data_IF_161666673877
#
_entry.id   IF_161666673877
#
_cell.length_a   1.000
_cell.length_b   1.000
_cell.length_c   1.000
_cell.angle_alpha   90.00
_cell.angle_beta   90.00
_cell.angle_gamma   90.00
#
_symmetry.space_group_name_H-M   'P 1'
#
loop_
_entity.id
_entity.type
_entity.pdbx_description
1 polymer ?
#
# COMPACT_ATOMS: atom_id res chain seq x y z
N UNK A 1 -2.98 -0.73 15.05
CA UNK A 1 -3.74 -1.50 13.94
C UNK A 1 -2.83 -1.76 12.80
N UNK A 2 -2.69 -2.56 12.16
CA UNK A 2 -2.43 -2.66 10.31
C UNK A 2 -2.87 -3.94 9.51
N UNK A 3 -2.78 -3.12 8.84
CA UNK A 3 -3.41 -3.50 7.17
C UNK A 3 -2.63 -3.65 6.14
N UNK A 4 -2.61 -4.90 5.55
CA UNK A 4 -1.81 -4.56 4.32
C UNK A 4 -2.69 -5.06 2.80
N UNK A 5 -2.00 -4.65 1.93
CA UNK A 5 -2.49 -5.11 0.52
C UNK A 5 -1.27 -5.51 -0.35
N UNK A 6 -1.47 -6.71 -0.81
CA UNK A 6 -0.88 -7.17 -2.17
C UNK A 6 -0.82 -6.79 -3.46
N UNK A 7 0.25 -6.16 -4.18
CA UNK A 7 -0.17 -5.86 -5.28
C UNK A 7 0.18 -6.67 -6.39
N UNK A 8 -0.43 -7.21 -7.35
CA UNK A 8 -0.09 -8.46 -8.06
C UNK A 8 -0.36 -8.25 -9.88
N UNK A 9 0.36 -8.68 -10.30
CA UNK A 9 0.71 -8.94 -11.40
C UNK A 9 0.82 -10.34 -12.38
N UNK A 10 -0.14 -10.64 -13.26
CA UNK A 10 -0.14 -11.90 -14.01
C UNK A 10 -0.19 -13.01 -12.33
N UNK A 11 -1.06 -12.60 -11.57
CA UNK A 11 -1.31 -13.55 -10.73
C UNK A 11 -0.03 -14.01 -9.61
N UNK A 12 0.94 -13.03 -10.44
CA UNK A 12 1.86 -13.07 -8.86
C UNK A 12 2.08 -11.79 -8.07
N UNK A 13 2.24 -11.96 -6.56
CA UNK A 13 2.42 -10.80 -5.80
C UNK A 13 3.83 -10.35 -5.89
N UNK A 14 3.69 -8.84 -7.06
CA UNK A 14 5.10 -8.38 -7.40
C UNK A 14 5.54 -7.54 -6.10
N UNK A 15 4.56 -6.61 -5.31
CA UNK A 15 4.63 -6.01 -4.20
C UNK A 15 4.00 -6.55 -2.95
N UNK A 16 3.63 -5.88 -2.00
CA UNK A 16 3.04 -5.57 -1.06
C UNK A 16 3.08 -4.14 -0.31
N UNK A 17 1.88 -2.95 -0.18
CA UNK A 17 1.81 -1.93 0.90
C UNK A 17 1.45 -2.50 2.39
N UNK A 18 2.09 -2.23 3.22
CA UNK A 18 1.56 -2.40 4.31
C UNK A 18 1.20 -0.98 5.71
N UNK A 19 -0.02 -0.49 5.62
CA UNK A 19 0.16 0.24 6.53
C UNK A 19 -0.17 0.16 8.08
N UNK A 20 0.56 0.70 8.58
CA UNK A 20 0.23 0.32 10.31
C UNK A 20 0.21 2.18 10.80
N UNK A 21 -0.93 1.67 11.94
CA UNK A 21 -1.53 3.04 12.81
C UNK A 21 -0.96 2.22 14.62
N UNK A 22 0.06 3.22 15.26
CA UNK A 22 0.17 3.42 16.22
C UNK A 22 -0.76 4.11 17.68
N UNK A 23 -0.93 3.55 18.79
CA UNK A 23 -1.66 4.07 19.34
C UNK A 23 -1.35 5.53 20.03
N UNK A 24 0.15 5.71 19.63
CA UNK A 24 0.57 6.76 19.96
C UNK A 24 0.09 8.20 18.67
N UNK A 25 -0.68 7.84 17.67
CA UNK A 25 -1.11 8.26 16.34
C UNK A 25 -0.34 8.58 15.65
N UNK A 26 1.07 7.95 15.45
CA UNK A 26 2.32 7.72 14.50
C UNK A 26 1.46 6.52 13.10
N UNK A 27 2.26 7.11 12.08
CA UNK A 27 1.68 6.66 11.10
C UNK A 27 2.91 5.85 10.21
N UNK A 28 2.88 4.79 9.68
CA UNK A 28 3.80 4.08 9.11
C UNK A 28 3.29 3.34 7.98
N UNK A 29 4.33 4.18 6.72
CA UNK A 29 3.85 3.01 5.31
C UNK A 29 5.02 2.33 5.38
N UNK A 30 4.86 0.72 4.64
CA UNK A 30 5.61 -0.23 4.59
C UNK A 30 5.08 -0.37 2.85
N UNK A 31 6.50 -0.22 2.12
CA UNK A 31 6.26 -0.57 0.87
C UNK A 31 7.58 -1.91 0.45
N UNK A 32 6.84 -2.99 0.33
CA UNK A 32 7.29 -4.10 0.02
C UNK A 32 7.79 -4.72 -1.45
N UNK A 33 8.62 -4.53 -2.33
CA UNK A 33 9.12 -5.22 -3.56
C UNK A 33 9.42 -6.44 -3.58
N UNK A 34 8.59 -7.89 -3.92
CA UNK A 34 8.97 -9.15 -3.53
C UNK A 34 9.35 -9.19 -5.05
N UNK A 35 9.19 -8.96 -6.00
CA UNK A 35 9.97 -9.66 -7.87
C UNK A 35 9.76 -8.33 -8.43
N UNK A 36 11.17 -7.63 -7.76
CA UNK A 36 11.79 -5.88 -8.98
C UNK A 36 11.70 -6.64 -10.12
N UNK A 37 12.10 -7.89 -10.73
CA UNK A 37 12.04 -8.11 -12.26
C UNK A 37 10.61 -7.97 -13.08
N UNK A 38 9.64 -8.18 -12.66
CA UNK A 38 8.75 -7.67 -13.25
C UNK A 38 7.66 -6.51 -13.48
N UNK A 39 8.18 -5.78 -12.65
CA UNK A 39 8.30 -4.50 -12.69
C UNK A 39 9.14 -3.99 -14.03
N UNK A 40 9.94 -4.25 -14.24
CA UNK A 40 10.53 -3.92 -15.19
C UNK A 40 10.50 -4.24 -16.52
N UNK A 41 9.74 -5.44 -16.84
CA UNK A 41 9.49 -6.03 -17.92
C UNK A 41 8.88 -5.31 -19.00
N UNK A 42 8.09 -4.64 -18.74
CA UNK A 42 7.15 -3.48 -20.00
C UNK A 42 7.34 -2.49 -18.98
N UNK A 43 7.19 -1.27 -20.15
CA UNK A 43 6.84 0.04 -19.46
C UNK A 43 5.70 0.24 -18.95
N UNK A 44 4.66 -0.53 -19.69
CA UNK A 44 3.01 -0.46 -18.91
C UNK A 44 2.90 -0.81 -17.38
N UNK A 45 3.93 -1.66 -16.79
CA UNK A 45 4.11 -2.56 -15.42
C UNK A 45 4.58 -1.45 -14.58
N UNK A 46 5.76 -0.39 -15.17
CA UNK A 46 6.23 0.68 -14.26
C UNK A 46 5.28 1.62 -13.80
N UNK A 47 4.40 2.30 -15.08
CA UNK A 47 3.07 3.00 -15.01
C UNK A 47 2.13 2.51 -13.74
N UNK A 48 2.06 1.33 -14.17
CA UNK A 48 1.01 0.69 -13.11
C UNK A 48 1.58 0.22 -11.47
N UNK A 49 2.57 0.08 -11.42
CA UNK A 49 3.15 0.16 -10.00
C UNK A 49 3.15 1.87 -9.19
N UNK A 50 3.23 2.66 -10.27
CA UNK A 50 3.18 4.10 -9.28
C UNK A 50 1.81 4.52 -9.64
N UNK A 51 0.80 3.79 -10.11
CA UNK A 51 -0.77 4.15 -9.80
C UNK A 51 -1.24 3.18 -8.65
N UNK A 52 -0.74 1.79 -8.41
CA UNK A 52 -1.10 1.12 -7.64
C UNK A 52 -0.76 1.34 -6.49
N UNK A 53 0.56 2.14 -6.19
CA UNK A 53 0.98 2.95 -4.80
C UNK A 53 0.55 4.09 -4.48
N UNK A 54 -0.18 4.29 -5.67
CA UNK A 54 -0.83 6.24 -5.17
C UNK A 54 -1.95 5.67 -4.67
N UNK A 55 -2.76 4.53 -5.33
CA UNK A 55 -4.25 4.16 -4.99
C UNK A 55 -4.31 3.32 -3.27
N UNK A 56 -3.08 2.64 -2.95
CA UNK A 56 -2.92 2.48 -1.60
C UNK A 56 -2.70 3.39 -0.65
N UNK A 57 -1.73 4.70 -1.21
CA UNK A 57 -1.64 5.72 -0.22
C UNK A 57 -3.08 6.28 0.39
N UNK A 58 -4.01 6.21 -1.29
CA UNK A 58 -5.39 6.90 -1.39
C UNK A 58 -6.71 6.46 -0.37
N UNK A 59 -6.22 4.74 -0.50
CA UNK A 59 -7.29 4.38 0.39
C UNK A 59 -6.87 3.84 1.96
N UNK A 60 -5.80 4.12 2.06
CA UNK A 60 -5.10 4.19 3.20
C UNK A 60 -5.57 5.72 4.03
N UNK A 61 -5.73 6.98 3.09
CA UNK A 61 -5.88 7.84 3.60
C UNK A 61 -7.39 8.43 4.49
N UNK A 62 -8.16 7.69 3.30
CA UNK A 62 -9.35 7.67 3.42
C UNK A 62 -10.13 6.78 4.66
N UNK A 63 -9.37 5.17 5.04
CA UNK A 63 -9.62 4.78 6.33
C UNK A 63 -8.91 4.98 7.28
N UNK A 64 -8.31 6.63 7.74
CA UNK A 64 -7.62 7.17 8.27
C UNK A 64 -8.58 7.96 8.49
N UNK A 65 -9.05 8.81 7.97
CA UNK A 65 -9.76 9.81 7.60
C UNK A 65 -11.72 9.06 8.59
N UNK A 66 -11.81 8.06 7.98
CA UNK A 66 -12.75 7.35 8.75
C UNK A 66 -12.50 6.98 10.55
N UNK A 67 -11.72 6.75 10.78
CA UNK A 67 -11.56 6.72 12.09
C UNK A 67 -11.83 7.64 13.01
N UNK A 68 -12.60 7.84 13.70
CA UNK A 68 -13.11 8.53 14.51
C UNK A 68 -12.58 8.08 15.54
N UNK A 69 -11.37 8.88 16.82
CA UNK A 69 -11.13 8.24 18.09
C UNK A 69 -12.45 8.07 18.69
N UNK A 70 -13.01 7.45 19.35
CA UNK A 70 -13.80 7.10 20.33
C UNK A 70 -13.63 8.51 21.63
N UNK A 71 -14.38 9.47 21.72
CA UNK A 71 -14.14 10.57 22.57
C UNK A 71 -14.78 9.68 24.24
N UNK A 72 -13.28 9.39 24.55
CA UNK A 72 -13.94 9.22 26.73
C UNK A 72 -13.43 10.12 26.94
#
# INVERSE_FOLDING_TARGET
>A
MQESTDIVIEEATVASLTLSVYETGDLSVQFNIVDPQRFHATEDSKTDLNELISQAIETSKEKFASYTIPQN
#
